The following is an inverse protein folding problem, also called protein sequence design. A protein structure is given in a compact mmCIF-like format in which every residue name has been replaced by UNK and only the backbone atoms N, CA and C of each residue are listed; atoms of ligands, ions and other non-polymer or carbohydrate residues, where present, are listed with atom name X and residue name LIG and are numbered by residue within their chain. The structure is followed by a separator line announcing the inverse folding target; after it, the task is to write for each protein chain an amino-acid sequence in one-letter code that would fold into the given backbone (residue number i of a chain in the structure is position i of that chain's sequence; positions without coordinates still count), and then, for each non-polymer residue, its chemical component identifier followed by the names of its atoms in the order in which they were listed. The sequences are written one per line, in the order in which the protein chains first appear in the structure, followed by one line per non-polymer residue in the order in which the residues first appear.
data_IF_403601175749
#
_entry.id   IF_403601175749
#
_cell.length_a   1.000
_cell.length_b   1.000
_cell.length_c   1.000
_cell.angle_alpha   90.00
_cell.angle_beta   90.00
_cell.angle_gamma   90.00
#
_symmetry.space_group_name_H-M   'P 1'
#
loop_
_entity.id
_entity.type
_entity.pdbx_description
1 polymer ?
#
# COMPACT_ATOMS: atom_id res chain seq x y z
N UNK A 1 -0.90 2.21 -11.39
CA UNK A 1 -1.98 2.48 -10.31
C UNK A 1 -2.85 1.54 -10.03
N UNK A 2 -3.74 0.57 -10.75
CA UNK A 2 -4.07 -0.67 -10.38
C UNK A 2 -3.44 -1.61 -9.58
N UNK A 3 -2.07 -1.65 -10.21
CA UNK A 3 -1.22 -2.89 -9.70
C UNK A 3 -0.57 -2.60 -8.34
N UNK A 4 -0.47 -1.43 -7.82
CA UNK A 4 -0.18 -1.01 -6.20
C UNK A 4 -1.08 -1.55 -5.91
N UNK A 5 -2.37 -1.24 -6.02
CA UNK A 5 -3.93 -1.93 -4.96
C UNK A 5 -3.40 -3.24 -5.21
N UNK A 6 -3.63 -3.63 -6.42
CA UNK A 6 -3.05 -5.33 -6.04
C UNK A 6 -2.16 -6.38 -5.36
N UNK A 7 -0.75 -5.69 -5.38
CA UNK A 7 0.04 -6.53 -4.76
C UNK A 7 -0.38 -5.99 -3.19
N UNK A 8 -1.04 -4.78 -2.95
CA UNK A 8 -1.28 -3.97 -1.26
C UNK A 8 -2.42 -5.34 -0.93
N UNK A 9 -3.63 -5.78 -1.45
CA UNK A 9 -4.61 -6.77 -1.29
C UNK A 9 -3.70 -8.12 -1.02
N UNK A 10 -2.56 -8.23 -1.93
CA UNK A 10 -1.99 -9.65 -1.83
C UNK A 10 -0.85 -10.03 -0.75
N UNK A 11 -0.70 -8.63 -0.30
CA UNK A 11 0.56 -8.44 1.02
C UNK A 11 -0.63 -8.36 2.02
N UNK A 12 -2.21 -8.61 1.89
CA UNK A 12 -3.18 -8.94 3.52
C UNK A 12 -3.74 -7.66 3.22
N UNK A 13 -3.66 -6.37 2.84
CA UNK A 13 -4.62 -5.26 2.95
C UNK A 13 -5.92 -5.68 3.16
N UNK A 14 -6.32 -5.32 4.04
CA UNK A 14 -8.02 -5.46 3.91
C UNK A 14 -8.97 -4.52 3.50
N UNK A 15 -8.20 -3.17 3.45
CA UNK A 15 -8.64 -1.95 2.35
C UNK A 15 -7.28 -1.67 2.03
N UNK A 16 -7.58 -0.89 0.84
CA UNK A 16 -7.00 -0.42 -0.51
C UNK A 16 -7.44 0.61 -0.66
N UNK A 17 -7.28 1.68 -0.60
CA UNK A 17 -7.86 3.11 -1.58
C UNK A 17 -6.32 4.06 -2.16
N UNK A 18 -7.25 5.20 -2.72
CA UNK A 18 -6.39 6.15 -3.07
C UNK A 18 -6.60 7.55 -2.34
N UNK A 19 -5.63 8.53 -2.22
CA UNK A 19 -5.84 10.05 -1.73
C UNK A 19 -6.08 10.86 -2.85
N UNK A 20 -6.91 12.11 -2.55
CA UNK A 20 -7.07 12.77 -3.57
C UNK A 20 -7.30 12.95 -4.86
N UNK A 21 -6.72 13.36 -5.85
CA UNK A 21 -6.51 13.37 -7.21
C UNK A 21 -5.66 12.23 -7.62
N UNK A 22 -5.38 11.50 -6.97
CA UNK A 22 -4.05 10.28 -7.07
C UNK A 22 -2.65 11.44 -7.15
N UNK A 23 -1.49 11.09 -6.22
CA UNK A 23 -0.42 9.69 -6.87
C UNK A 23 -0.30 8.96 -5.61
N UNK A 24 -1.34 9.16 -4.71
CA UNK A 24 -0.66 8.13 -3.62
C UNK A 24 -1.58 7.44 -3.20
N UNK A 25 -1.13 5.93 -2.74
CA UNK A 25 -2.53 4.64 -2.89
C UNK A 25 -2.07 4.49 -0.96
N UNK A 26 -2.93 3.89 -0.22
CA UNK A 26 -3.01 3.53 0.80
C UNK A 26 -3.83 2.26 0.99
N UNK A 27 -3.06 1.36 2.09
CA UNK A 27 -3.53 0.06 2.59
C UNK A 27 -3.65 0.08 3.77
N UNK A 28 -4.63 -0.87 4.26
CA UNK A 28 -5.44 -0.78 5.97
C UNK A 28 -5.02 -2.55 6.17
N UNK A 29 -3.63 -2.54 6.90
CA UNK A 29 -3.46 -3.97 7.56
C UNK A 29 -3.74 -4.64 8.77
N UNK A 30 -4.09 -5.55 8.89
CA UNK A 30 -4.05 -5.82 10.38
C UNK A 30 -3.38 -6.42 11.32
N UNK A 31 -2.09 -6.78 10.70
CA UNK A 31 -1.00 -6.60 11.26
C UNK A 31 -0.07 -6.26 10.80
N UNK A 32 1.21 -5.69 11.69
CA UNK A 32 2.53 -5.14 10.48
C UNK A 32 2.90 -6.27 9.20
N UNK A 33 3.46 -5.30 8.19
CA UNK A 33 3.90 -5.80 7.04
C UNK A 33 5.24 -5.23 6.84
N UNK A 34 5.96 -5.72 5.80
CA UNK A 34 7.30 -5.21 5.11
C UNK A 34 6.68 -5.03 4.02
N UNK A 35 6.01 -3.65 3.80
CA UNK A 35 5.66 -3.53 3.00
C UNK A 35 6.56 -2.82 1.40
N UNK A 36 7.71 -2.06 2.49
CA UNK A 36 8.99 -1.38 1.78
C UNK A 36 9.82 -2.47 0.65
N UNK A 37 9.63 -3.56 0.83
CA UNK A 37 10.26 -4.66 -0.06
C UNK A 37 9.42 -3.90 -1.22
N UNK A 38 8.03 -4.75 -1.16
CA UNK A 38 7.41 -4.75 -2.54
C UNK A 38 7.55 -3.77 -3.56
N UNK A 39 7.75 -2.55 -3.29
CA UNK A 39 7.68 -1.28 -3.60
C UNK A 39 9.39 -0.83 -3.84
N UNK A 40 10.24 -1.28 -4.01
CA UNK A 40 11.68 -0.33 -4.07
C UNK A 40 11.70 1.10 -5.06
N UNK A 41 10.77 1.38 -5.73
CA UNK A 41 10.92 2.36 -6.45
C UNK A 41 9.75 3.22 -5.93
N UNK A 42 9.59 3.40 -5.07
CA UNK A 42 8.16 3.88 -4.52
C UNK A 42 8.96 4.83 -2.98
N UNK A 43 8.18 5.95 -2.78
CA UNK A 43 8.49 6.06 -1.27
C UNK A 43 7.11 5.67 -0.62
N UNK A 44 7.38 4.58 0.54
CA UNK A 44 6.71 4.10 1.22
C UNK A 44 6.78 4.61 2.82
N UNK A 45 5.80 5.44 3.41
CA UNK A 45 5.69 5.51 4.53
C UNK A 45 4.05 4.57 5.66
N UNK A 46 5.07 4.11 6.79
CA UNK A 46 3.89 3.44 7.28
C UNK A 46 3.94 3.82 8.81
N UNK A 47 2.93 3.93 9.29
CA UNK A 47 1.93 4.38 10.64
C UNK A 47 3.07 3.08 11.59
N UNK A 48 3.34 4.36 13.17
CA UNK A 48 3.89 3.67 14.44
C UNK A 48 2.20 2.85 14.60
#
# INVERSE_FOLDING_TARGET
MLEIKNTLRELGAVYVSMTGSGSAVYGVFPHPVEVGKAFPEYFVWQGE
#
